data_IF_526134072851
#
_entry.id   IF_526134072851
#
_cell.length_a   1.000
_cell.length_b   1.000
_cell.length_c   1.000
_cell.angle_alpha   90.00
_cell.angle_beta   90.00
_cell.angle_gamma   90.00
#
_symmetry.space_group_name_H-M   'P 1'
#
loop_
_entity.id
_entity.type
_entity.pdbx_description
1 polymer ?
#
# COMPACT_ATOMS: atom_id res chain seq x y z
N UNK A 1 -19.62 -0.86 7.11
CA UNK A 1 -20.89 -0.43 7.92
C UNK A 1 -21.37 0.63 8.05
N UNK A 2 -22.79 1.08 8.54
CA UNK A 2 -23.43 2.42 8.67
C UNK A 2 -23.26 2.89 7.14
N UNK A 3 -23.08 2.54 6.03
CA UNK A 3 -22.93 3.39 4.85
C UNK A 3 -21.92 4.03 4.66
N UNK A 4 -20.55 3.88 5.76
CA UNK A 4 -19.51 4.45 5.56
C UNK A 4 -18.90 3.64 3.87
N UNK A 5 -17.65 4.25 3.16
CA UNK A 5 -16.98 4.15 2.31
C UNK A 5 -15.27 5.04 2.70
N UNK A 6 -13.99 4.60 1.85
CA UNK A 6 -13.07 5.32 1.75
C UNK A 6 -13.26 5.60 0.28
N UNK A 7 -11.92 6.45 0.28
CA UNK A 7 -11.36 6.90 -1.58
C UNK A 7 -10.08 7.80 -0.92
N UNK A 8 -9.09 7.43 -2.30
CA UNK A 8 -7.95 7.65 -1.85
C UNK A 8 -7.48 9.06 -3.36
N UNK A 9 -7.59 10.60 -3.48
CA UNK A 9 -7.08 11.24 -4.55
C UNK A 9 -6.04 10.59 -5.09
N UNK A 10 -5.12 10.39 -4.54
CA UNK A 10 -3.70 10.37 -5.99
C UNK A 10 -3.68 9.46 -6.77
N UNK A 11 -4.67 8.42 -7.21
CA UNK A 11 -5.41 7.76 -8.04
C UNK A 11 -6.44 8.45 -8.71
N UNK A 12 -7.00 9.32 -8.47
CA UNK A 12 -7.55 10.55 -8.89
C UNK A 12 -6.89 11.49 -9.73
N UNK A 13 -6.28 11.87 -9.17
CA UNK A 13 -4.74 12.71 -9.72
C UNK A 13 -4.55 12.21 -10.66
N UNK A 14 -3.62 10.78 -10.48
CA UNK A 14 -2.79 10.47 -11.37
C UNK A 14 -3.80 10.07 -12.77
N UNK A 15 -5.50 9.63 -12.69
CA UNK A 15 -6.23 9.73 -13.77
C UNK A 15 -6.57 10.23 -14.55
N UNK A 16 -6.50 12.19 -13.80
CA UNK A 16 -6.36 13.31 -14.57
C UNK A 16 -5.29 13.77 -15.05
N UNK A 17 -4.37 13.27 -14.61
CA UNK A 17 -3.11 13.51 -15.54
C UNK A 17 -2.99 12.28 -16.72
N UNK A 18 -3.06 11.24 -16.87
CA UNK A 18 -3.06 10.28 -17.49
C UNK A 18 -4.25 10.73 -19.05
N UNK A 19 -5.39 10.45 -18.59
CA UNK A 19 -7.00 10.67 -19.12
C UNK A 19 -7.20 11.95 -19.85
N UNK A 20 -7.04 12.87 -18.96
CA UNK A 20 -7.95 14.06 -18.76
C UNK A 20 -6.81 15.19 -18.57
N UNK A 21 -6.29 15.30 -18.88
CA UNK A 21 -4.91 16.48 -18.19
C UNK A 21 -5.51 17.67 -18.10
N UNK A 22 -6.16 18.32 -19.17
CA UNK A 22 -6.69 19.39 -19.61
C UNK A 22 -7.22 20.21 -18.34
N UNK A 23 -7.27 21.70 -18.44
CA UNK A 23 -7.77 22.62 -17.46
C UNK A 23 -6.82 22.42 -15.51
N UNK A 24 -5.49 21.71 -15.55
CA UNK A 24 -4.77 21.39 -14.77
C UNK A 24 -3.35 21.75 -15.13
N UNK A 25 -2.75 22.53 -14.60
CA UNK A 25 -1.15 22.16 -14.59
C UNK A 25 -0.28 21.81 -13.46
N UNK A 26 0.63 20.77 -14.61
CA UNK A 26 1.20 19.78 -14.00
C UNK A 26 2.37 20.33 -14.39
N UNK A 27 3.40 20.48 -12.63
CA UNK A 27 4.72 20.62 -12.60
C UNK A 27 5.07 19.82 -13.09
N UNK A 28 6.78 20.20 -13.35
CA UNK A 28 7.51 19.17 -13.45
C UNK A 28 8.89 19.92 -12.39
N UNK A 29 9.65 18.35 -12.15
CA UNK A 29 11.26 18.48 -11.28
C UNK A 29 12.06 19.08 -11.88
N UNK A 30 13.23 18.80 -11.70
CA UNK A 30 14.34 19.81 -11.72
C UNK A 30 14.93 18.86 -13.20
N UNK A 31 14.77 17.63 -13.13
CA UNK A 31 14.66 16.69 -14.18
C UNK A 31 13.90 17.31 -15.90
N UNK A 32 12.87 17.42 -15.55
CA UNK A 32 11.45 17.84 -16.55
C UNK A 32 10.70 17.20 -16.61
N UNK A 33 10.67 16.37 -15.53
CA UNK A 33 9.54 14.93 -15.27
C UNK A 33 8.12 15.72 -14.44
N UNK A 34 7.15 14.71 -15.21
CA UNK A 34 5.82 15.23 -14.15
C UNK A 34 6.09 14.82 -12.92
N UNK A 35 5.55 15.84 -11.80
CA UNK A 35 5.47 15.89 -10.33
C UNK A 35 4.09 15.64 -9.71
N UNK A 36 3.90 14.45 -8.95
CA UNK A 36 2.44 14.41 -8.41
C UNK A 36 2.52 14.86 -6.82
N UNK A 37 3.10 15.67 -6.74
CA UNK A 37 3.48 16.08 -5.31
C UNK A 37 2.75 17.21 -4.69
N UNK A 38 2.27 17.02 -3.89
CA UNK A 38 0.88 17.85 -3.27
C UNK A 38 1.40 19.15 -3.50
N UNK A 39 2.16 19.76 -2.48
CA UNK A 39 2.99 20.43 -2.34
C UNK A 39 3.55 21.30 -3.76
N UNK A 40 3.80 20.28 -4.55
CA UNK A 40 3.85 21.40 -6.24
C UNK A 40 2.52 21.19 -6.96
N UNK A 41 1.51 20.28 -6.78
CA UNK A 41 0.44 20.73 -7.64
C UNK A 41 -0.32 21.87 -7.10
N UNK A 42 -0.43 21.51 -6.03
CA UNK A 42 -0.98 23.05 -5.34
C UNK A 42 -0.46 24.51 -5.83
N UNK A 43 0.61 24.46 -5.96
CA UNK A 43 1.78 25.82 -6.08
C UNK A 43 1.32 26.07 -7.40
N UNK A 44 1.33 25.06 -8.30
CA UNK A 44 1.34 24.93 -10.26
C UNK A 44 -0.19 25.38 -9.90
N UNK A 45 -1.15 25.26 -9.67
CA UNK A 45 -2.56 25.52 -9.79
C UNK A 45 -3.44 26.60 -8.95
N UNK A 46 -3.00 27.41 -8.26
CA UNK A 46 -2.67 28.32 -7.96
C UNK A 46 -3.50 28.03 -5.55
N UNK A 47 -3.09 27.35 -5.77
CA UNK A 47 -3.95 27.05 -4.20
C UNK A 47 -3.33 27.03 -3.19
N UNK A 48 -3.42 28.17 -2.54
CA UNK A 48 -2.97 28.09 -0.94
C UNK A 48 -2.20 26.48 -0.45
N UNK A 49 -1.33 26.82 0.18
CA UNK A 49 -0.60 25.25 0.86
C UNK A 49 0.25 25.67 2.37
N UNK A 50 0.07 26.98 2.63
CA UNK A 50 0.29 26.79 3.81
C UNK A 50 1.92 26.48 4.30
N UNK A 51 2.19 26.00 5.46
CA UNK A 51 3.19 25.25 5.74
C UNK A 51 3.07 23.73 5.69
N UNK A 52 3.57 23.50 4.55
CA UNK A 52 3.74 21.85 3.89
C UNK A 52 4.12 21.10 4.73
N UNK A 53 3.56 20.17 4.96
CA UNK A 53 4.09 19.08 6.16
C UNK A 53 3.45 19.36 7.53
N UNK A 54 2.55 20.22 7.46
CA UNK A 54 1.14 20.28 8.58
C UNK A 54 -0.04 19.48 8.23
N UNK A 55 -0.13 18.64 9.05
CA UNK A 55 -1.33 17.93 8.72
C UNK A 55 -2.74 18.83 8.58
N UNK A 56 -3.09 19.58 9.06
CA UNK A 56 -4.10 20.61 9.27
C UNK A 56 -4.00 21.39 7.21
N UNK A 57 -2.54 21.82 7.20
CA UNK A 57 -2.62 22.12 5.81
C UNK A 57 -2.48 21.54 4.67
N UNK A 58 -2.12 19.97 4.50
CA UNK A 58 -2.20 18.89 3.55
C UNK A 58 -3.63 18.86 3.49
N UNK A 59 -4.49 18.50 4.84
CA UNK A 59 -6.18 18.22 4.67
C UNK A 59 -6.66 19.29 3.50
N UNK A 60 -6.52 20.42 3.84
CA UNK A 60 -7.02 21.78 3.24
C UNK A 60 -6.58 21.82 2.02
N UNK A 61 -5.53 21.40 1.27
CA UNK A 61 -4.65 21.33 0.20
C UNK A 61 -5.74 20.07 -0.68
N UNK A 62 -5.56 18.86 0.41
CA UNK A 62 -6.20 18.33 -0.50
C UNK A 62 -7.80 18.36 -0.84
N UNK A 63 -8.43 18.73 -0.10
CA UNK A 63 -9.78 19.02 -0.33
C UNK A 63 -9.83 20.24 -1.77
N UNK A 64 -8.87 21.24 -1.55
CA UNK A 64 -8.92 22.49 -2.43
C UNK A 64 -8.92 21.60 -4.25
N UNK A 65 -7.65 20.96 -4.24
CA UNK A 65 -7.03 19.66 -5.22
C UNK A 65 -8.40 18.76 -5.85
N UNK A 66 -8.96 18.69 -5.04
CA UNK A 66 -9.99 17.74 -4.93
C UNK A 66 -11.37 18.27 -5.62
N UNK A 67 -11.53 19.42 -5.18
CA UNK A 67 -12.79 20.71 -5.75
C UNK A 67 -11.90 20.96 -7.14
N UNK A 68 -10.63 21.55 -7.56
CA UNK A 68 -10.42 21.77 -8.76
C UNK A 68 -10.68 20.70 -9.65
N UNK A 69 -10.16 19.50 -9.62
CA UNK A 69 -10.24 18.17 -10.17
C UNK A 69 -11.79 18.01 -11.01
N UNK A 70 -12.60 18.30 -9.32
CA UNK A 70 -14.38 18.43 -9.83
C UNK A 70 -14.49 19.39 -11.01
N UNK A 71 -14.48 20.14 -10.95
CA UNK A 71 -14.26 21.77 -11.60
C UNK A 71 -13.90 21.47 -12.93
N UNK A 72 -12.71 21.37 -13.17
CA UNK A 72 -12.34 21.05 -14.41
C UNK A 72 -12.59 19.81 -15.34
N UNK A 73 -12.85 18.84 -14.69
CA UNK A 73 -13.31 17.15 -15.15
C UNK A 73 -14.47 16.95 -14.33
N UNK A 74 -15.70 17.15 -14.14
CA UNK A 74 -16.52 16.77 -13.65
C UNK A 74 -16.83 15.57 -13.59
N UNK A 75 -17.07 15.12 -15.22
CA UNK A 75 -17.07 13.52 -15.94
C UNK A 75 -16.49 12.59 -15.22
N UNK A 76 -15.08 13.46 -15.07
CA UNK A 76 -14.11 11.84 -14.52
C UNK A 76 -13.77 12.02 -13.11
N UNK A 77 -14.24 12.83 -12.90
CA UNK A 77 -14.56 13.08 -10.89
C UNK A 77 -15.33 11.74 -10.59
N UNK A 78 -16.63 12.19 -11.12
CA UNK A 78 -17.88 11.34 -10.84
C UNK A 78 -17.95 10.00 -11.00
N UNK A 79 -17.08 9.90 -12.20
CA UNK A 79 -17.04 8.31 -12.13
C UNK A 79 -15.92 7.60 -11.80
N UNK A 80 -14.98 8.53 -11.14
CA UNK A 80 -13.90 7.72 -10.00
C UNK A 80 -14.43 7.85 -8.79
N UNK A 81 -15.32 8.80 -8.41
CA UNK A 81 -16.31 8.74 -7.47
C UNK A 81 -16.71 7.59 -7.04
N UNK A 82 -17.75 7.06 -8.53
CA UNK A 82 -18.51 5.76 -8.60
C UNK A 82 -17.83 4.61 -8.30
N UNK A 83 -16.27 4.44 -8.56
CA UNK A 83 -15.49 3.43 -8.24
C UNK A 83 -14.54 2.94 -7.18
N UNK A 84 -15.25 4.19 -6.21
CA UNK A 84 -15.36 3.94 -4.25
C UNK A 84 -15.68 2.50 -4.03
N UNK A 85 -16.65 2.22 -4.59
CA UNK A 85 -17.86 1.30 -4.53
C UNK A 85 -17.22 -0.28 -4.65
N UNK A 86 -17.04 -1.36 -4.06
CA UNK A 86 -16.51 -2.78 -4.77
C UNK A 86 -17.33 -2.88 -5.93
N UNK A 87 -18.73 -2.95 -5.91
CA UNK A 87 -19.52 -3.35 -7.03
C UNK A 87 -19.07 -2.33 -8.09
N UNK A 88 -19.14 -1.34 -8.13
CA UNK A 88 -18.56 -0.73 -9.37
C UNK A 88 -17.50 -0.97 -10.42
N UNK A 89 -16.58 -1.00 -9.13
CA UNK A 89 -15.13 -1.56 -9.92
C UNK A 89 -15.54 -3.46 -10.47
N UNK A 90 -16.18 -3.96 -9.97
CA UNK A 90 -16.96 -5.39 -10.67
C UNK A 90 -17.30 -5.38 -12.12
N UNK A 91 -18.22 -4.27 -11.53
CA UNK A 91 -19.39 -3.59 -12.92
C UNK A 91 -18.06 -3.86 -14.66
N UNK A 92 -17.09 -2.72 -14.27
CA UNK A 92 -16.21 -2.72 -15.01
C UNK A 92 -14.89 -4.62 -15.66
N UNK A 93 -15.13 -5.20 -14.69
CA UNK A 93 -14.23 -6.28 -14.95
C UNK A 93 -14.86 -7.31 -16.06
N UNK A 94 -14.37 -7.91 -17.18
CA UNK A 94 -14.47 -9.12 -17.89
C UNK A 94 -13.52 -9.57 -17.94
N UNK A 95 -13.28 -10.80 -17.78
CA UNK A 95 -11.96 -11.84 -17.90
C UNK A 95 -11.45 -11.88 -19.53
N UNK A 96 -10.39 -11.71 -19.81
CA UNK A 96 -10.07 -11.68 -21.34
C UNK A 96 -10.31 -10.91 -22.00
N UNK A 97 -10.79 -9.32 -21.34
CA UNK A 97 -11.22 -8.27 -22.12
C UNK A 97 -10.21 -7.18 -21.21
N UNK A 98 -9.44 -6.57 -22.56
CA UNK A 98 -8.59 -5.63 -22.02
C UNK A 98 -8.90 -4.13 -21.66
N UNK A 99 -8.45 -3.97 -20.11
CA UNK A 99 -9.23 -2.44 -19.48
C UNK A 99 -8.10 -1.83 -19.49
N UNK A 100 -8.09 -0.20 -18.97
CA UNK A 100 -7.82 0.44 -18.74
C UNK A 100 -7.45 0.46 -17.00
N UNK A 101 -5.53 0.69 -16.17
CA UNK A 101 -5.90 0.38 -15.07
C UNK A 101 -4.74 1.56 -14.78
N UNK A 102 -5.08 2.61 -14.03
CA UNK A 102 -4.11 3.37 -13.18
C UNK A 102 -3.45 2.67 -12.11
N UNK A 103 -2.49 3.17 -11.86
CA UNK A 103 -1.78 3.01 -10.23
C UNK A 103 -0.35 3.37 -10.19
N UNK A 104 -0.15 3.50 -8.92
CA UNK A 104 1.30 4.21 -8.71
C UNK A 104 2.45 3.15 -8.80
N UNK A 105 1.84 1.96 -9.45
CA UNK A 105 3.01 0.50 -9.63
C UNK A 105 3.07 0.08 -10.91
N UNK A 106 2.57 1.36 -11.73
CA UNK A 106 3.20 1.68 -12.82
C UNK A 106 4.14 3.10 -12.82
N UNK A 107 5.39 3.33 -13.56
CA UNK A 107 6.23 4.30 -13.29
C UNK A 107 5.70 5.39 -14.30
N UNK A 108 5.79 6.94 -13.52
CA UNK A 108 5.53 7.90 -14.18
C UNK A 108 6.30 8.08 -15.79
N UNK A 109 7.07 7.55 -15.72
CA UNK A 109 7.59 7.31 -17.84
C UNK A 109 6.45 6.68 -18.01
N UNK A 110 5.77 6.12 -17.56
CA UNK A 110 3.94 5.21 -18.38
C UNK A 110 2.59 5.96 -17.77
N UNK A 111 3.10 7.13 -17.17
CA UNK A 111 2.01 7.92 -16.69
C UNK A 111 1.18 7.24 -15.79
N UNK A 112 1.57 6.40 -14.95
CA UNK A 112 1.02 5.59 -14.27
C UNK A 112 0.02 4.94 -14.61
N UNK A 113 0.01 4.53 -15.55
CA UNK A 113 -1.30 3.81 -16.62
C UNK A 113 -0.66 2.65 -17.23
N UNK A 114 -1.38 1.59 -16.97
CA UNK A 114 -1.20 0.11 -18.43
C UNK A 114 -2.67 -0.36 -18.86
N UNK A 115 -2.29 -0.91 -20.20
CA UNK A 115 -3.41 -1.32 -20.67
C UNK A 115 -3.20 -2.93 -20.21
N UNK A 116 -4.15 -3.54 -19.29
CA UNK A 116 -4.61 -4.83 -18.85
C UNK A 116 -5.25 -5.66 -19.23
N UNK A 117 -5.06 -6.96 -18.75
CA UNK A 117 -5.91 -8.24 -19.53
C UNK A 117 -6.13 -8.64 -18.30
N UNK A 118 -7.59 -8.69 -17.69
CA UNK A 118 -7.62 -9.35 -16.48
C UNK A 118 -7.67 -11.23 -16.91
N UNK A 119 -6.69 -11.61 -15.81
CA UNK A 119 -6.61 -13.58 -16.36
C UNK A 119 -8.00 -14.09 -15.20
N UNK A 120 -7.58 -14.27 -14.42
CA UNK A 120 -8.15 -14.58 -13.29
C UNK A 120 -8.41 -13.91 -11.90
N UNK A 121 -9.38 -14.84 -11.13
CA UNK A 121 -9.21 -13.45 -9.70
C UNK A 121 -8.52 -14.53 -8.72
N UNK A 122 -8.05 -14.32 -7.58
CA UNK A 122 -7.14 -15.13 -6.89
C UNK A 122 -7.58 -16.03 -6.34
N UNK A 123 -6.91 -16.76 -5.84
CA UNK A 123 -7.42 -18.26 -5.30
C UNK A 123 -7.97 -18.44 -3.82
N UNK A 124 -6.87 -17.53 -2.89
CA UNK A 124 -7.42 -16.88 -1.94
C UNK A 124 -8.02 -15.82 -1.42
N UNK A 125 -7.71 -14.54 -2.04
CA UNK A 125 -7.93 -13.44 -2.15
C UNK A 125 -9.30 -12.82 -2.28
N UNK A 126 -10.39 -13.62 -2.56
CA UNK A 126 -11.74 -12.83 -3.06
C UNK A 126 -11.89 -11.29 -3.68
N UNK A 127 -11.19 -10.32 -3.50
CA UNK A 127 -10.78 -8.76 -3.71
C UNK A 127 -9.88 -8.34 -4.49
N UNK A 128 -8.86 -10.02 -5.36
CA UNK A 128 -7.55 -9.51 -5.70
C UNK A 128 -7.83 -10.27 -6.61
N UNK A 129 -7.97 -9.24 -8.40
CA UNK A 129 -8.14 -10.08 -9.34
C UNK A 129 -6.29 -9.60 -9.74
N UNK A 130 -6.31 -10.58 -10.94
CA UNK A 130 -4.90 -10.91 -11.71
C UNK A 130 -4.97 -10.78 -12.80
N UNK A 131 -4.21 -9.58 -13.12
CA UNK A 131 -4.45 -9.06 -14.29
C UNK A 131 -2.33 -9.19 -15.35
N UNK A 132 -2.70 -9.41 -16.13
CA UNK A 132 -1.88 -9.26 -17.13
C UNK A 132 -1.06 -7.97 -17.87
N UNK A 133 0.10 -7.10 -17.83
CA UNK A 133 0.76 -6.29 -18.29
C UNK A 133 0.65 -6.59 -19.38
N UNK A 134 0.16 -5.45 -20.39
CA UNK A 134 0.17 -6.08 -22.07
C UNK A 134 0.79 -5.13 -22.63
N UNK A 135 1.50 -4.13 -22.08
CA UNK A 135 2.55 -3.41 -22.31
C UNK A 135 3.94 -4.50 -22.06
N UNK A 136 4.26 -5.22 -21.05
CA UNK A 136 5.21 -6.15 -21.49
C UNK A 136 4.87 -7.44 -22.01
N UNK A 137 5.98 -8.44 -22.41
CA UNK A 137 6.18 -9.41 -23.30
C UNK A 137 5.02 -10.67 -22.44
N UNK A 138 4.21 -11.10 -22.84
CA UNK A 138 3.47 -12.24 -21.76
C UNK A 138 4.31 -13.58 -22.39
N UNK A 139 5.41 -13.98 -23.06
CA UNK A 139 6.03 -14.87 -23.87
C UNK A 139 6.54 -15.74 -22.59
N UNK A 140 7.17 -15.51 -21.66
CA UNK A 140 7.84 -15.92 -20.34
C UNK A 140 6.48 -16.57 -19.67
N UNK A 141 5.08 -15.64 -19.52
CA UNK A 141 3.96 -16.67 -19.34
C UNK A 141 3.67 -18.16 -19.82
N UNK A 142 3.90 -18.40 -21.18
CA UNK A 142 3.75 -19.12 -21.77
C UNK A 142 4.59 -20.52 -21.56
N UNK A 143 5.77 -19.78 -21.50
CA UNK A 143 6.79 -20.59 -21.87
C UNK A 143 7.43 -21.73 -20.29
N UNK A 144 7.41 -20.65 -18.84
CA UNK A 144 7.96 -21.32 -17.90
C UNK A 144 7.07 -21.35 -17.26
N UNK A 145 7.53 -22.65 -16.27
CA UNK A 145 6.65 -23.06 -15.05
C UNK A 145 6.09 -22.07 -14.22
N UNK A 146 4.94 -22.55 -13.30
CA UNK A 146 4.69 -21.91 -12.70
C UNK A 146 5.78 -21.48 -11.00
N UNK A 147 6.53 -22.38 -10.54
CA UNK A 147 7.59 -22.26 -9.67
C UNK A 147 8.56 -21.02 -9.95
N UNK A 148 9.26 -21.47 -11.51
CA UNK A 148 10.31 -20.15 -11.94
C UNK A 148 9.67 -19.01 -12.03
N UNK A 149 7.86 -18.72 -12.57
CA UNK A 149 7.27 -17.24 -12.68
C UNK A 149 7.43 -17.18 -10.88
N UNK A 150 7.18 -18.05 -10.36
CA UNK A 150 6.41 -17.33 -8.26
C UNK A 150 7.94 -16.54 -8.09
N UNK A 151 9.11 -17.45 -8.10
CA UNK A 151 10.48 -17.11 -7.88
C UNK A 151 11.10 -15.40 -8.57
N UNK A 152 10.44 -15.52 -9.98
CA UNK A 152 11.06 -14.28 -10.80
C UNK A 152 9.60 -12.84 -10.50
N UNK A 153 8.69 -13.20 -9.93
CA UNK A 153 7.84 -12.24 -9.51
C UNK A 153 7.86 -11.74 -8.37
N UNK A 154 8.16 -12.10 -7.14
CA UNK A 154 9.01 -11.96 -6.29
C UNK A 154 10.26 -11.07 -5.78
N UNK A 155 11.17 -11.80 -6.99
CA UNK A 155 12.82 -10.61 -7.18
C UNK A 155 12.59 -9.77 -7.92
N UNK A 156 13.35 -8.74 -6.73
CA UNK A 156 13.65 -7.05 -7.30
C UNK A 156 14.34 -7.58 -8.64
N UNK A 157 13.78 -6.45 -9.65
CA UNK A 157 14.21 -6.18 -11.00
C UNK A 157 15.46 -5.87 -10.90
N UNK A 158 16.69 -5.15 -10.46
CA UNK A 158 17.87 -5.32 -10.34
C UNK A 158 18.73 -6.26 -10.19
N UNK A 159 17.86 -7.69 -9.25
CA UNK A 159 18.12 -8.90 -9.20
C UNK A 159 18.18 -9.84 -10.20
N UNK A 160 17.32 -9.80 -11.13
CA UNK A 160 17.09 -10.42 -11.72
C UNK A 160 18.78 -10.69 -12.88
N UNK A 161 18.51 -12.23 -13.39
CA UNK A 161 19.60 -12.28 -14.29
C UNK A 161 19.54 -11.37 -15.38
N UNK A 162 20.47 -11.85 -16.24
CA UNK A 162 20.98 -10.98 -17.68
C UNK A 162 19.94 -11.89 -18.28
N UNK A 163 18.51 -10.60 -19.04
CA UNK A 163 18.19 -11.77 -20.02
C UNK A 163 16.83 -11.70 -19.91
N UNK A 164 16.88 -11.89 -17.98
CA UNK A 164 15.24 -12.34 -17.69
C UNK A 164 14.67 -10.99 -17.85
N UNK A 165 13.22 -10.96 -18.09
CA UNK A 165 12.23 -9.89 -18.31
C UNK A 165 11.25 -10.51 -16.63
N UNK A 166 10.74 -9.13 -16.27
CA UNK A 166 9.77 -8.86 -14.89
C UNK A 166 8.39 -10.24 -15.36
N UNK A 167 7.98 -10.66 -14.49
CA UNK A 167 6.38 -11.50 -14.83
C UNK A 167 5.81 -10.68 -15.08
N UNK A 168 4.88 -10.14 -15.86
CA UNK A 168 3.93 -9.28 -16.32
C UNK A 168 2.88 -9.43 -15.77
N UNK A 169 2.64 -9.95 -14.58
CA UNK A 169 1.55 -10.19 -13.98
C UNK A 169 1.17 -8.88 -12.72
N UNK A 170 0.24 -8.79 -12.41
CA UNK A 170 -0.29 -7.47 -11.52
C UNK A 170 -1.18 -8.19 -10.48
N UNK A 171 -1.43 -7.71 -9.58
CA UNK A 171 -2.77 -7.98 -8.38
C UNK A 171 -3.26 -6.72 -8.83
N UNK A 172 -4.77 -6.37 -8.89
CA UNK A 172 -6.03 -5.21 -8.31
C UNK A 172 -6.67 -5.61 -7.23
N UNK A 173 -6.35 -4.84 -6.07
CA UNK A 173 -7.59 -4.79 -5.57
C UNK A 173 -8.60 -4.25 -5.45
N UNK A 174 -9.81 -5.42 -5.53
CA UNK A 174 -11.01 -4.27 -6.08
C UNK A 174 -11.48 -3.44 -4.63
N UNK A 175 -11.26 -3.93 -3.05
CA UNK A 175 -11.45 -3.02 -2.16
C UNK A 175 -10.60 -2.22 -2.07
N UNK A 176 -9.30 -1.83 -2.42
CA UNK A 176 -8.90 -0.66 -2.34
C UNK A 176 -9.23 0.56 -3.10
N UNK A 177 -10.17 0.76 -4.06
CA UNK A 177 -10.59 1.95 -4.78
C UNK A 177 -9.89 2.34 -6.03
N UNK A 178 -9.44 0.72 -6.72
CA UNK A 178 -8.62 0.84 -7.78
C UNK A 178 -9.24 1.42 -9.07
N UNK A 179 -8.62 2.31 -9.83
CA UNK A 179 -8.78 2.83 -11.01
C UNK A 179 -9.15 2.26 -12.03
N UNK A 180 -9.89 1.62 -12.67
CA UNK A 180 -9.87 0.99 -13.90
C UNK A 180 -11.15 1.13 -14.49
N UNK A 181 -10.97 0.91 -15.97
CA UNK A 181 -12.31 1.84 -17.14
C UNK A 181 -12.02 1.07 -18.41
N UNK A 182 -13.00 0.91 -19.37
CA UNK A 182 -12.73 0.46 -20.26
C UNK A 182 -12.02 1.18 -21.54
N UNK A 183 -11.62 0.28 -22.21
CA UNK A 183 -10.44 1.11 -23.50
C UNK A 183 -11.19 2.28 -24.29
N UNK A 184 -12.59 2.70 -24.29
CA UNK A 184 -12.94 3.31 -24.97
C UNK A 184 -12.88 4.69 -24.65
N UNK A 185 -12.32 4.83 -22.89
CA UNK A 185 -12.23 5.86 -22.52
C UNK A 185 -10.76 6.50 -23.25
N UNK A 186 -9.35 6.01 -23.51
CA UNK A 186 -8.54 6.25 -24.52
C UNK A 186 -8.98 6.95 -26.28
N UNK A 187 -8.86 7.92 -26.27
CA UNK A 187 -9.42 8.68 -27.29
C UNK A 187 -7.77 8.52 -28.24
N UNK A 188 -8.20 8.65 -29.25
CA UNK A 188 -6.71 8.63 -30.45
C UNK A 188 -5.90 9.39 -30.40
N UNK A 189 -5.51 11.10 -29.48
CA UNK A 189 -5.27 11.64 -29.13
C UNK A 189 -4.38 11.52 -27.65
N UNK A 190 -5.36 10.50 -26.81
CA UNK A 190 -5.12 10.11 -25.59
C UNK A 190 -3.80 9.00 -25.69
N UNK A 191 -3.99 7.88 -26.74
CA UNK A 191 -3.28 7.16 -27.15
C UNK A 191 -2.04 7.42 -27.86
N UNK A 192 -1.88 8.11 -28.84
CA UNK A 192 -1.02 9.32 -29.61
C UNK A 192 0.26 9.91 -28.16
N UNK A 193 -0.72 10.37 -27.02
CA UNK A 193 0.11 11.75 -25.97
C UNK A 193 0.89 10.30 -25.60
N UNK A 194 0.48 8.97 -24.93
CA UNK A 194 0.89 8.40 -24.12
C UNK A 194 1.85 7.24 -24.66
N UNK A 195 1.45 7.14 -25.97
CA UNK A 195 2.45 6.41 -26.57
C UNK A 195 2.17 4.74 -26.59
N UNK A 196 0.94 4.71 -26.82
CA UNK A 196 0.45 2.84 -26.82
C UNK A 196 0.40 2.69 -27.80
N UNK A 197 0.60 1.70 -28.05
CA UNK A 197 0.95 0.64 -29.35
C UNK A 197 -0.21 -0.12 -29.00
N UNK A 198 -1.80 -0.25 -29.38
CA UNK A 198 -2.90 -0.91 -29.52
C UNK A 198 -3.13 -1.81 -29.87
N UNK A 199 -2.08 -1.79 -31.00
CA UNK A 199 -2.44 -3.05 -32.05
C UNK A 199 -1.32 -4.42 -31.43
N UNK A 200 -0.29 -3.52 -30.78
CA UNK A 200 0.65 -4.95 -29.56
C UNK A 200 -0.01 -5.57 -28.68
N UNK A 201 -1.44 -4.23 -28.00
CA UNK A 201 -1.81 -4.95 -27.13
C UNK A 201 -3.00 -5.68 -27.28
N UNK A 202 -3.45 -5.74 -27.98
CA UNK A 202 -4.52 -6.84 -28.86
C UNK A 202 -4.28 -7.68 -29.15
N UNK A 203 -3.14 -7.91 -29.80
CA UNK A 203 -2.00 -8.88 -29.90
C UNK A 203 -2.03 -10.00 -29.05
N UNK A 204 -1.00 -9.42 -28.21
CA UNK A 204 -0.74 -9.99 -26.77
C UNK A 204 -2.14 -10.70 -26.13
N UNK A 205 -3.18 -9.92 -26.26
CA UNK A 205 -4.35 -10.03 -25.47
C UNK A 205 -4.95 -11.49 -26.27
N UNK A 206 -4.95 -11.25 -27.58
CA UNK A 206 -5.86 -12.35 -28.46
C UNK A 206 -4.33 -13.64 -27.89
N UNK A 207 -3.48 -13.66 -28.20
CA UNK A 207 -2.32 -14.71 -27.98
C UNK A 207 -2.33 -15.20 -26.61
N UNK A 208 -3.03 -14.83 -25.50
CA UNK A 208 -3.25 -14.82 -24.03
C UNK A 208 -5.04 -15.99 -24.43
N UNK A 209 -5.75 -15.43 -24.76
CA UNK A 209 -7.23 -15.57 -25.16
C UNK A 209 -6.96 -17.12 -25.23
N UNK A 210 -6.07 -16.86 -26.72
CA UNK A 210 -5.86 -18.93 -27.18
C UNK A 210 -5.48 -19.44 -25.99
N UNK A 211 -4.04 -19.17 -25.63
CA UNK A 211 -3.33 -19.92 -25.19
C UNK A 211 -3.91 -20.59 -23.21
N UNK A 212 -5.13 -20.22 -23.54
CA UNK A 212 -5.65 -20.14 -21.93
C UNK A 212 -5.38 -21.33 -21.13
N UNK A 213 -5.27 -22.53 -21.90
CA UNK A 213 -4.98 -24.20 -21.62
C UNK A 213 -3.49 -23.97 -20.87
N UNK A 214 -2.98 -23.13 -21.62
CA UNK A 214 -1.13 -23.02 -20.83
C UNK A 214 -1.03 -22.64 -20.18
N UNK A 215 -1.54 -21.49 -19.73
CA UNK A 215 -1.24 -20.66 -18.46
C UNK A 215 -2.28 -20.67 -17.01
N UNK A 216 -3.34 -20.99 -17.33
CA UNK A 216 -4.70 -20.99 -16.72
C UNK A 216 -4.32 -21.55 -15.17
N UNK A 217 -3.92 -22.67 -15.14
CA UNK A 217 -3.61 -23.29 -13.86
C UNK A 217 -1.87 -23.04 -13.82
N UNK A 218 -1.11 -22.90 -14.18
CA UNK A 218 0.05 -21.48 -13.59
C UNK A 218 0.17 -20.65 -12.96
N UNK A 219 -1.20 -19.79 -13.62
CA UNK A 219 -1.39 -18.27 -12.89
C UNK A 219 -1.96 -18.51 -11.61
N UNK A 220 -3.05 -19.86 -11.48
CA UNK A 220 -3.35 -20.32 -9.90
C UNK A 220 -2.38 -20.43 -8.63
N UNK A 221 -1.60 -21.47 -9.25
CA UNK A 221 -0.02 -22.02 -8.78
C UNK A 221 0.51 -20.97 -8.35
N UNK A 222 1.01 -19.83 -8.97
CA UNK A 222 1.68 -18.81 -8.53
C UNK A 222 1.34 -18.15 -7.04
N UNK A 223 -0.13 -18.03 -6.96
CA UNK A 223 -0.90 -17.15 -5.90
C UNK A 223 -1.50 -18.38 -5.33
N UNK A 224 -1.30 -19.58 -4.94
CA UNK A 224 -1.92 -21.03 -4.51
C UNK A 224 -1.23 -20.75 -3.06
N UNK A 225 0.20 -20.45 -2.64
CA UNK A 225 0.72 -20.67 -1.50
C UNK A 225 1.47 -19.47 -0.93
N UNK A 226 1.38 -19.30 0.18
CA UNK A 226 1.96 -18.41 1.26
C UNK A 226 3.42 -18.45 1.60
N UNK A 227 4.38 -18.46 1.07
CA UNK A 227 5.37 -18.61 1.30
C UNK A 227 6.12 -17.56 2.72
N UNK A 228 5.35 -17.19 3.01
CA UNK A 228 5.90 -16.14 4.31
C UNK A 228 5.99 -16.71 5.72
N UNK A 229 6.99 -16.72 6.24
CA UNK A 229 7.16 -17.40 7.39
C UNK A 229 6.13 -16.42 8.41
N UNK A 230 5.16 -16.83 8.56
CA UNK A 230 4.34 -15.93 9.74
C UNK A 230 5.16 -15.61 11.03
N UNK A 231 4.60 -14.58 11.30
CA UNK A 231 5.10 -13.83 12.36
C UNK A 231 4.75 -14.30 13.54
N UNK A 232 5.27 -14.45 14.74
CA UNK A 232 5.14 -15.16 15.91
C UNK A 232 4.53 -13.40 16.93
N UNK A 233 4.87 -12.64 15.99
CA UNK A 233 4.30 -11.37 17.03
C UNK A 233 2.47 -10.69 16.47
N UNK A 234 1.62 -10.91 17.70
CA UNK A 234 0.57 -10.80 17.29
C UNK A 234 0.48 -9.20 16.92
N UNK A 235 1.48 -8.28 16.84
CA UNK A 235 1.17 -6.93 16.52
C UNK A 235 1.30 -6.44 14.92
N UNK A 236 2.31 -8.15 14.50
CA UNK A 236 2.26 -7.88 13.20
C UNK A 236 1.23 -9.36 12.49
N UNK A 237 0.04 -9.67 12.90
CA UNK A 237 -0.18 -11.04 12.82
C UNK A 237 -2.22 -9.95 12.40
N UNK A 238 -1.51 -8.60 11.97
CA UNK A 238 -2.99 -7.80 11.85
C UNK A 238 -4.33 -8.86 10.29
N UNK A 239 -3.42 -9.38 9.41
CA UNK A 239 -3.94 -9.86 8.78
C UNK A 239 -3.85 -11.30 8.53
N UNK A 240 -3.77 -11.74 9.48
CA UNK A 240 -3.75 -13.56 9.88
C UNK A 240 -5.01 -14.05 10.36
N UNK A 241 -5.73 -13.29 10.13
CA UNK A 241 -7.44 -13.75 10.60
C UNK A 241 -8.40 -12.54 10.94
N UNK A 242 -9.56 -12.92 10.64
CA UNK A 242 -10.86 -11.71 11.41
C UNK A 242 -11.09 -12.28 12.80
N UNK A 243 -11.01 -11.64 13.48
CA UNK A 243 -11.87 -11.86 15.12
C UNK A 243 -13.13 -11.82 14.74
N UNK A 244 -13.53 -13.11 15.65
CA UNK A 244 -14.36 -13.66 15.81
C UNK A 244 -16.02 -12.96 16.39
N UNK A 245 -17.07 -12.76 16.13
CA UNK A 245 -18.16 -11.84 16.51
C UNK A 245 -18.15 -11.71 18.71
N UNK A 246 -18.04 -13.38 19.02
CA UNK A 246 -17.47 -13.07 20.71
C UNK A 246 -16.29 -12.18 20.85
N UNK A 247 -15.22 -12.57 20.45
CA UNK A 247 -14.52 -11.56 20.90
C UNK A 247 -14.26 -10.14 20.22
N UNK A 248 -14.61 -9.79 19.38
CA UNK A 248 -15.35 -8.52 19.03
C UNK A 248 -16.16 -7.59 20.44
N UNK A 249 -17.01 -8.58 20.60
CA UNK A 249 -18.12 -7.53 21.93
C UNK A 249 -16.80 -7.46 23.13
N UNK A 250 -15.99 -8.74 23.52
CA UNK A 250 -15.19 -8.41 24.37
C UNK A 250 -14.20 -7.62 24.30
N UNK A 251 -13.69 -7.29 22.99
CA UNK A 251 -12.64 -5.92 22.41
C UNK A 251 -13.39 -4.94 23.19
N UNK A 252 -15.36 -4.68 22.98
CA UNK A 252 -15.52 -3.51 23.25
C UNK A 252 -15.56 -3.48 24.37
N UNK A 253 -15.75 -4.41 24.98
CA UNK A 253 -16.52 -4.52 26.83
C UNK A 253 -14.54 -3.87 27.01
N UNK A 254 -13.17 -4.36 26.91
CA UNK A 254 -12.41 -3.69 27.17
C UNK A 254 -11.76 -2.58 27.01
N UNK A 255 -12.56 -1.95 25.68
CA UNK A 255 -12.34 -0.42 25.16
C UNK A 255 -13.45 0.34 26.40
N UNK A 256 -14.32 0.07 27.14
CA UNK A 256 -14.71 0.49 27.72
C UNK A 256 -14.94 0.23 29.44
N UNK A 257 -13.97 -0.54 29.50
CA UNK A 257 -13.42 -0.49 30.81
C UNK A 257 -12.57 0.43 31.45
N UNK A 258 -12.31 0.38 32.76
CA UNK A 258 -12.11 1.14 33.51
C UNK A 258 -10.33 0.59 33.77
N UNK A 259 -9.33 1.39 33.68
CA UNK A 259 -7.81 0.57 33.75
C UNK A 259 -7.97 0.24 34.96
N UNK A 260 -8.08 -0.24 35.84
CA UNK A 260 -8.13 -0.65 36.89
C UNK A 260 -9.27 -2.27 36.75
N UNK A 261 -10.25 -2.20 36.18
CA UNK A 261 -10.70 -3.33 35.62
C UNK A 261 -10.39 -4.24 34.58
N UNK A 262 -9.58 -3.48 33.25
CA UNK A 262 -8.41 -4.63 33.06
C UNK A 262 -7.56 -5.37 33.33
N UNK A 263 -7.11 -4.77 34.61
CA UNK A 263 -5.95 -5.91 35.33
C UNK A 263 -6.34 -7.21 36.04
N UNK A 264 -7.85 -6.73 36.46
CA UNK A 264 -8.60 -7.59 37.69
C UNK A 264 -9.72 -8.58 36.85
N UNK A 265 -9.93 -7.94 35.92
CA UNK A 265 -10.77 -9.12 34.85
C UNK A 265 -10.69 -10.19 34.17
N UNK A 266 -10.92 -11.18 34.00
CA UNK A 266 -10.37 -12.33 33.03
C UNK A 266 -11.28 -11.84 31.77
N UNK A 267 -10.58 -12.10 30.97
CA UNK A 267 -10.80 -11.89 29.74
C UNK A 267 -10.51 -13.32 28.77
N UNK A 268 -11.82 -13.58 28.26
CA UNK A 268 -11.49 -15.11 28.19
C UNK A 268 -11.49 -14.71 26.48
N UNK A 269 -10.39 -14.28 26.20
CA UNK A 269 -10.62 -14.35 24.28
C UNK A 269 -10.46 -15.89 23.64
N UNK A 270 -11.32 -16.10 22.74
CA UNK A 270 -11.13 -17.16 21.43
C UNK A 270 -10.02 -17.28 21.08
N UNK A 271 -9.36 -16.03 20.46
CA UNK A 271 -8.50 -15.48 19.61
C UNK A 271 -7.36 -15.67 20.56
N UNK A 272 -6.19 -15.85 19.54
CA UNK A 272 -5.00 -16.57 20.96
C UNK A 272 -3.84 -15.18 21.02
N UNK A 273 -4.64 -14.04 19.92
CA UNK A 273 -3.39 -13.18 19.80
C UNK A 273 -4.15 -12.05 20.80
N UNK A 274 -4.96 -12.07 21.34
CA UNK A 274 -5.61 -11.03 22.11
C UNK A 274 -5.13 -10.92 23.48
N UNK A 275 -4.86 -11.65 24.45
CA UNK A 275 -4.42 -12.12 25.19
C UNK A 275 -3.14 -11.00 25.28
N UNK A 276 -2.02 -11.03 24.45
CA UNK A 276 -1.13 -10.33 24.41
C UNK A 276 -0.91 -9.22 23.92
N UNK A 277 -1.56 -9.05 23.16
CA UNK A 277 -2.43 -7.39 22.44
C UNK A 277 -2.78 -6.74 23.76
N UNK A 278 -3.92 -7.11 24.36
CA UNK A 278 -4.00 -6.68 25.80
C UNK A 278 -2.98 -6.46 26.79
N UNK A 279 -2.24 -7.45 27.13
CA UNK A 279 -1.31 -7.30 27.84
C UNK A 279 -0.19 -5.75 27.55
N UNK A 280 0.16 -6.26 26.54
CA UNK A 280 0.80 -4.92 25.67
C UNK A 280 0.33 -3.46 25.33
N UNK A 281 -1.18 -3.44 25.46
CA UNK A 281 -2.12 -2.32 25.65
C UNK A 281 -2.45 -1.43 26.86
N UNK A 282 -2.21 -2.31 27.94
CA UNK A 282 -1.99 -2.16 29.50
C UNK A 282 -0.94 -1.44 29.78
N UNK A 283 0.35 -2.22 29.14
CA UNK A 283 1.88 -1.78 29.64
C UNK A 283 2.01 -0.44 28.85
N UNK A 284 1.41 -0.58 27.73
CA UNK A 284 1.64 1.07 27.35
C UNK A 284 0.80 2.32 27.32
N UNK A 285 -0.03 2.05 27.66
CA UNK A 285 -1.26 3.34 28.10
C UNK A 285 -1.54 3.36 29.92
N UNK A 286 -0.97 2.07 30.33
CA UNK A 286 -1.92 2.39 31.91
C UNK A 286 -0.59 1.73 32.53
N UNK A 287 0.65 1.96 32.76
CA UNK A 287 1.48 1.21 32.68
C UNK A 287 1.32 1.05 34.81
N UNK A 288 0.79 1.75 35.21
CA UNK A 288 0.26 1.94 36.94
C UNK A 288 -0.36 0.67 37.08
N UNK A 289 -1.22 -0.04 36.42
CA UNK A 289 -2.15 -0.54 36.38
C UNK A 289 -1.14 -2.45 36.38
N UNK A 290 -0.24 -2.36 36.07
CA UNK A 290 0.75 -3.46 35.88
C UNK A 290 1.48 -4.13 37.53
N UNK A 291 1.63 -5.55 38.07
CA UNK A 291 1.94 -5.99 38.82
C UNK A 291 3.59 -5.99 38.79
N UNK A 292 4.16 -5.95 39.58
CA UNK A 292 5.74 -6.56 39.71
C UNK A 292 6.29 -7.59 38.88
N UNK A 293 5.27 -8.23 38.09
CA UNK A 293 5.70 -9.85 37.68
C UNK A 293 5.52 -8.76 36.03
N UNK A 294 4.18 -8.40 35.99
CA UNK A 294 3.86 -7.83 34.45
C UNK A 294 4.94 -6.62 34.34
N UNK A 295 5.46 -5.48 35.08
CA UNK A 295 6.23 -4.54 35.04
C UNK A 295 7.99 -5.14 34.49
N UNK A 296 8.17 -6.03 35.34
CA UNK A 296 9.41 -7.24 34.63
C UNK A 296 9.12 -8.00 33.49
N UNK A 297 8.31 -8.47 32.99
CA UNK A 297 7.93 -8.89 31.87
C UNK A 297 8.20 -7.81 30.81
N UNK A 298 7.22 -6.79 30.84
CA UNK A 298 7.21 -5.75 30.03
C UNK A 298 8.75 -5.33 29.77
N UNK A 299 9.40 -4.82 30.55
CA UNK A 299 10.94 -4.19 30.86
C UNK A 299 11.70 -5.19 29.76
N UNK A 300 11.33 -6.84 29.93
CA UNK A 300 12.40 -7.60 29.11
C UNK A 300 11.76 -7.78 27.69
N UNK A 301 10.09 -7.16 27.65
CA UNK A 301 9.93 -6.92 26.12
C UNK A 301 10.07 -6.30 25.71
N UNK A 302 10.27 -4.96 26.13
CA UNK A 302 10.89 -3.37 25.63
C UNK A 302 12.39 -3.84 25.62
N UNK A 303 13.42 -4.83 26.19
CA UNK A 303 15.06 -4.67 25.94
C UNK A 303 15.20 -5.86 24.50
N UNK A 304 14.28 -7.00 24.51
CA UNK A 304 14.37 -7.42 23.42
C UNK A 304 13.82 -7.11 22.09
N UNK A 305 13.15 -6.23 22.45
CA UNK A 305 12.19 -5.36 21.02
C UNK A 305 13.26 -4.61 20.30
N UNK A 306 13.63 -3.47 21.80
CA UNK A 306 14.51 -2.58 20.97
C UNK A 306 16.05 -3.23 20.37
N UNK A 307 16.37 -4.53 20.60
CA UNK A 307 18.00 -5.03 20.57
C UNK A 307 17.52 -6.16 19.55
N UNK A 308 16.44 -6.82 19.53
CA UNK A 308 17.09 -7.73 18.58
C UNK A 308 15.53 -8.05 17.28
N UNK A 309 16.23 -7.84 16.03
CA UNK A 309 15.53 -7.57 14.98
C UNK A 309 14.10 -8.93 14.81
N UNK A 310 14.17 -9.86 15.43
CA UNK A 310 13.10 -10.86 15.34
C UNK A 310 11.98 -10.40 16.14
N UNK A 311 12.12 -9.56 16.96
CA UNK A 311 11.30 -8.99 18.05
C UNK A 311 10.45 -7.99 17.51
N UNK A 312 10.19 -7.50 16.41
CA UNK A 312 9.43 -7.41 15.35
C UNK A 312 9.77 -5.57 15.56
N UNK A 313 10.78 -5.45 15.88
CA UNK A 313 11.07 -3.81 15.61
C UNK A 313 11.78 -3.47 14.69
N UNK A 314 11.09 -2.27 13.59
CA UNK A 314 11.59 -1.72 12.59
C UNK A 314 13.14 -1.57 11.86
N UNK A 315 13.40 -0.55 13.70
CA UNK A 315 14.63 -0.05 13.44
C UNK A 315 14.99 -0.67 15.22
N UNK A 316 16.36 -1.28 15.49
CA UNK A 316 16.60 -1.91 16.53
C UNK A 316 17.81 -0.35 17.14
N UNK A 317 18.24 -0.47 18.63
CA UNK A 317 18.98 0.61 18.96
C UNK A 317 20.39 0.74 17.76
N UNK A 318 20.63 -0.44 18.07
CA UNK A 318 22.78 -0.79 16.32
C UNK A 318 21.89 -0.05 15.93
N UNK A 319 21.20 -0.34 15.06
CA UNK A 319 20.72 0.42 13.73
C UNK A 319 20.22 1.57 13.79
N UNK A 320 19.75 2.09 14.76
CA UNK A 320 19.43 3.71 15.42
C UNK A 320 20.81 4.52 15.38
N UNK A 321 21.90 3.70 16.35
CA UNK A 321 22.99 4.70 16.27
C UNK A 321 24.15 4.51 14.98
N UNK A 322 24.45 3.52 14.58
CA UNK A 322 24.79 3.66 13.04
C UNK A 322 23.98 4.31 11.78
N UNK A 323 23.02 4.13 12.01
CA UNK A 323 22.00 5.55 10.89
C UNK A 323 22.53 7.02 11.21
N UNK A 324 22.17 6.92 12.68
CA UNK A 324 22.52 8.48 13.54
C UNK A 324 23.86 8.97 13.00
N UNK A 325 24.96 7.49 12.95
CA UNK A 325 25.85 8.30 12.80
C UNK A 325 26.66 8.87 11.11
N UNK A 326 25.84 8.20 10.50
CA UNK A 326 26.16 8.49 9.32
C UNK A 326 25.59 9.88 8.64
N UNK A 327 24.07 9.89 9.54
CA UNK A 327 23.16 11.08 8.66
C UNK A 327 23.70 12.34 9.44
N UNK A 328 24.80 12.63 10.83
CA UNK A 328 25.32 13.63 10.94
C UNK A 328 26.38 14.23 10.36
N UNK A 329 27.41 13.06 9.80
CA UNK A 329 28.12 13.41 8.70
C UNK A 329 27.39 15.06 7.52
N UNK A 330 26.12 14.56 7.29
CA UNK A 330 25.65 15.11 5.95
C UNK A 330 24.50 16.12 6.07
N UNK A 331 23.89 15.99 7.71
CA UNK A 331 22.32 16.67 8.06
C UNK A 331 23.46 18.58 8.19
N UNK A 332 21.85 18.80 8.01
CA UNK A 332 21.63 20.34 8.21
C UNK A 332 21.80 20.45 9.28
N UNK A 333 21.69 22.11 9.73
CA UNK A 333 21.90 23.07 11.30
C UNK A 333 20.92 21.88 11.55
N UNK A 334 19.37 22.31 11.06
CA UNK A 334 17.90 21.68 11.63
C UNK A 334 17.95 20.09 11.63
N UNK A 335 18.37 19.52 11.00
CA UNK A 335 18.56 17.70 10.77
C UNK A 335 19.37 18.04 12.25
N UNK A 336 20.77 18.48 12.12
CA UNK A 336 21.55 18.22 13.52
C UNK A 336 20.31 18.40 14.71
N UNK A 337 19.80 19.11 15.05
CA UNK A 337 19.25 19.57 16.31
C UNK A 337 17.94 18.42 16.55
N UNK A 338 17.50 17.76 15.16
CA UNK A 338 16.56 16.43 15.45
C UNK A 338 16.91 15.43 15.75
N UNK A 339 17.88 14.96 15.36
CA UNK A 339 19.23 13.93 15.49
C UNK A 339 19.26 14.28 17.02
N UNK A 340 19.83 15.31 17.73
CA UNK A 340 20.49 15.55 18.94
C UNK A 340 19.02 14.78 20.20
N UNK A 341 18.17 15.65 19.50
CA UNK A 341 17.01 15.47 20.30
C UNK A 341 16.41 13.83 20.32
N UNK A 342 16.81 13.36 19.26
CA UNK A 342 16.83 11.48 18.86
C UNK A 342 17.40 10.81 19.71
N UNK A 343 18.62 11.48 19.87
CA UNK A 343 20.14 10.37 20.26
C UNK A 343 19.51 11.01 22.21
N UNK A 344 18.91 12.35 22.39
CA UNK A 344 18.86 11.61 23.69
C UNK A 344 17.66 11.47 24.45
N UNK A 345 16.59 11.23 23.25
CA UNK A 345 15.59 10.30 23.92
C UNK A 345 16.59 9.09 23.86
N UNK A 346 16.50 8.53 22.99
CA UNK A 346 17.80 6.96 23.03
C UNK A 346 18.40 6.90 24.34
N UNK A 347 18.72 7.72 24.78
CA UNK A 347 19.62 7.65 26.43
C UNK A 347 19.24 7.74 27.09
N UNK A 348 17.93 8.24 27.34
CA UNK A 348 17.11 8.23 28.31
C UNK A 348 16.56 6.89 28.40
N UNK A 349 15.93 6.55 27.12
CA UNK A 349 15.23 5.12 27.25
C UNK A 349 16.20 3.56 27.53
N UNK A 350 17.05 4.39 27.26
CA UNK A 350 18.93 2.89 27.78
C UNK A 350 18.79 2.69 28.83
N UNK A 351 18.73 4.16 29.79
CA UNK A 351 18.70 4.17 31.29
C UNK A 351 17.37 3.93 31.91
N UNK A 352 16.34 3.93 31.40
CA UNK A 352 15.56 3.60 32.02
C UNK A 352 14.86 2.13 31.44
N UNK A 353 15.61 1.50 30.73
CA UNK A 353 15.15 0.03 30.94
C UNK A 353 16.34 -0.65 30.75
N UNK A 354 17.58 -0.11 31.60
CA UNK A 354 18.80 -0.61 31.80
C UNK A 354 19.78 -1.23 30.56
N UNK A 355 19.78 -0.82 29.70
CA UNK A 355 19.86 -1.19 28.31
C UNK A 355 21.76 -0.59 28.07
#
# INVERSE_FOLDING_TARGET
QGGNSRWDLIDVVRAAYALRPDGLVWPRDEEGRVTLKLERLTAANGIDHGHAHEALSDVRATIALARLIREKQPKLYDWLFQLRSKQKVMDQIRLLQPMVHISGRFSAARNYMGVVLPLAWHPRNRNALIVCDLHLDPQGLLDLDAETLRQRLYTRRDDLAEGELPVPLKLIHINKCPVVAPLSVLRPVDQQRLGLDMALYQERALRLSDAQHVWRDKVAGIYASDDFSPSQDPEQQLYDGFIGDRDRRLCEQVRAADPAQLAQEQWPFDDERLPELLFRYRARNFPDTLSLEEQERWRIFCQKRLCAPEWGAPNTLNSFLEAAAQLTTSATSFQREVLDQWQNHVQSLRKRLSL
#
